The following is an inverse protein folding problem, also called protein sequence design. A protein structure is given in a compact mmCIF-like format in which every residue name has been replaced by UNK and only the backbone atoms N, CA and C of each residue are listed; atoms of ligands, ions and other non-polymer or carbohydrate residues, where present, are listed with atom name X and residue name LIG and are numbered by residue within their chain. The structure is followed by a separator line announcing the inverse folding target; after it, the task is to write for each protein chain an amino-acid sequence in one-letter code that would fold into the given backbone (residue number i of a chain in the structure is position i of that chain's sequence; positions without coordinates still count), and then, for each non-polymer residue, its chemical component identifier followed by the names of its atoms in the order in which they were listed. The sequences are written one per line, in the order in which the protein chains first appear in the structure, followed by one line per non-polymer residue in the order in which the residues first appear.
data_IF_800920646225
#
_entry.id   IF_800920646225
#
_cell.length_a   1.000
_cell.length_b   1.000
_cell.length_c   1.000
_cell.angle_alpha   90.00
_cell.angle_beta   90.00
_cell.angle_gamma   90.00
#
_symmetry.space_group_name_H-M   'P 1'
#
loop_
_entity.id
_entity.type
_entity.pdbx_description
1 polymer ?
#
# COMPACT_ATOMS: atom_id res chain seq x y z
N UNK A 1 24.16 15.80 -36.29
CA UNK A 1 24.42 16.36 -35.50
C UNK A 1 23.57 15.41 -34.10
N UNK A 2 24.15 14.59 -33.91
CA UNK A 2 23.83 13.85 -32.73
C UNK A 2 23.54 14.26 -31.45
N UNK A 3 22.01 14.23 -30.91
CA UNK A 3 21.83 14.77 -30.07
C UNK A 3 22.45 13.63 -28.89
N UNK A 4 23.48 14.16 -28.28
CA UNK A 4 23.35 12.99 -26.88
C UNK A 4 22.41 13.56 -25.96
N UNK A 5 21.22 12.12 -25.67
CA UNK A 5 20.62 12.27 -24.96
C UNK A 5 21.35 12.56 -23.30
N UNK A 6 20.38 13.53 -22.91
CA UNK A 6 21.04 13.77 -21.69
C UNK A 6 20.89 12.44 -20.43
N UNK A 7 21.79 12.38 -19.92
CA UNK A 7 21.86 11.19 -18.69
C UNK A 7 20.64 11.95 -17.68
N UNK A 8 19.82 10.50 -17.66
CA UNK A 8 18.42 10.89 -16.98
C UNK A 8 18.27 11.55 -15.36
N UNK A 9 19.31 10.18 -14.91
CA UNK A 9 20.43 10.56 -13.51
C UNK A 9 20.43 12.23 -13.73
N UNK A 10 21.42 12.16 -14.36
CA UNK A 10 21.53 14.09 -14.58
C UNK A 10 20.90 14.91 -14.24
N UNK A 11 19.55 14.78 -15.02
CA UNK A 11 18.54 15.61 -15.17
C UNK A 11 17.64 15.79 -13.83
N UNK A 12 17.43 14.65 -13.46
CA UNK A 12 16.65 14.67 -12.13
C UNK A 12 17.44 15.08 -11.03
N UNK A 13 19.11 15.09 -11.26
CA UNK A 13 19.90 15.58 -10.04
C UNK A 13 19.52 17.26 -10.63
N UNK A 14 19.94 17.44 -11.39
CA UNK A 14 20.29 18.96 -11.37
C UNK A 14 18.53 19.75 -11.11
N UNK A 15 17.09 19.54 -12.13
CA UNK A 15 15.88 19.11 -11.48
C UNK A 15 15.69 19.84 -10.12
N UNK A 16 16.49 18.50 -9.32
CA UNK A 16 16.17 19.00 -7.49
C UNK A 16 16.83 19.63 -7.16
N UNK A 17 18.16 19.84 -7.08
CA UNK A 17 18.84 21.43 -7.35
C UNK A 17 18.92 22.57 -7.21
N UNK A 18 17.81 22.83 -8.23
CA UNK A 18 17.19 23.58 -8.89
C UNK A 18 16.40 24.31 -7.47
N UNK A 19 15.17 23.17 -7.69
CA UNK A 19 14.35 22.71 -6.61
C UNK A 19 14.25 23.34 -5.05
N UNK A 20 15.33 22.76 -4.38
CA UNK A 20 16.13 22.95 -3.39
C UNK A 20 16.58 24.00 -3.00
N UNK A 21 17.54 24.59 -4.39
CA UNK A 21 18.23 26.16 -3.96
C UNK A 21 16.99 27.25 -4.15
N UNK A 22 15.95 27.28 -5.09
CA UNK A 22 14.96 28.19 -4.83
C UNK A 22 14.28 27.83 -3.63
N UNK A 23 13.82 26.89 -2.69
CA UNK A 23 13.26 26.80 -1.77
C UNK A 23 14.15 27.05 -0.55
N UNK A 24 15.89 26.91 -0.31
CA UNK A 24 16.45 27.51 0.23
C UNK A 24 17.16 29.18 0.41
N UNK A 25 16.51 29.57 -0.51
CA UNK A 25 16.98 30.97 -1.39
C UNK A 25 18.49 31.29 -1.64
N UNK A 26 19.51 29.55 -1.39
CA UNK A 26 20.32 29.94 -1.48
C UNK A 26 21.27 28.40 -2.31
N UNK A 27 22.44 28.55 -2.93
CA UNK A 27 22.75 26.80 -3.89
C UNK A 27 22.78 26.10 -3.61
N UNK A 28 22.18 24.37 -3.18
CA UNK A 28 22.24 23.64 -3.04
C UNK A 28 22.78 22.46 -4.02
N UNK A 29 23.97 21.54 -3.49
CA UNK A 29 24.80 21.32 -4.57
C UNK A 29 24.49 19.53 -4.18
N UNK A 30 24.11 18.79 -4.86
CA UNK A 30 23.63 17.15 -5.00
C UNK A 30 24.96 16.28 -5.62
N UNK A 31 25.38 15.65 -4.85
CA UNK A 31 26.48 14.35 -4.72
C UNK A 31 26.63 12.64 -4.46
N UNK A 32 27.05 11.69 -5.34
CA UNK A 32 27.27 10.84 -5.17
C UNK A 32 25.55 10.08 -5.42
N UNK A 33 25.16 10.34 -6.39
CA UNK A 33 23.93 9.82 -6.86
C UNK A 33 23.96 7.94 -6.26
N UNK A 34 22.65 7.74 -5.79
CA UNK A 34 22.83 5.57 -5.73
C UNK A 34 21.50 5.67 -6.12
N UNK A 35 21.53 4.55 -7.08
CA UNK A 35 19.88 4.51 -7.71
C UNK A 35 19.68 3.48 -6.75
N UNK A 36 18.24 3.70 -5.79
CA UNK A 36 17.51 2.50 -5.38
C UNK A 36 16.84 1.43 -5.91
N UNK A 37 16.69 1.69 -6.95
CA UNK A 37 16.05 1.13 -7.86
C UNK A 37 14.31 1.27 -7.58
N UNK A 38 13.38 0.25 -8.25
CA UNK A 38 12.02 0.59 -7.76
C UNK A 38 11.05 -0.65 -8.54
N UNK A 39 9.62 -0.73 -8.41
CA UNK A 39 9.15 -1.70 -9.35
C UNK A 39 8.43 -1.34 -10.29
N UNK A 40 8.61 0.18 -10.92
CA UNK A 40 7.74 1.25 -11.25
C UNK A 40 8.83 1.79 -12.17
N UNK A 41 8.55 2.75 -13.01
CA UNK A 41 8.86 3.67 -14.47
C UNK A 41 9.76 4.56 -13.73
N UNK A 42 9.31 4.97 -12.23
CA UNK A 42 10.17 6.00 -11.57
C UNK A 42 11.73 6.19 -11.26
N UNK A 43 12.22 6.88 -11.21
CA UNK A 43 13.67 6.99 -11.06
C UNK A 43 14.13 7.29 -9.42
N UNK A 44 14.65 6.73 -8.47
CA UNK A 44 14.60 6.91 -7.47
C UNK A 44 16.24 6.58 -6.92
N UNK A 45 16.27 7.95 -6.25
CA UNK A 45 18.13 8.31 -6.16
C UNK A 45 17.74 8.96 -4.68
N UNK A 46 19.20 7.52 -3.93
CA UNK A 46 19.90 8.35 -2.87
C UNK A 46 20.84 9.27 -3.28
N UNK A 47 20.67 10.97 -2.60
CA UNK A 47 21.38 11.91 -2.77
C UNK A 47 22.50 12.53 -1.80
N UNK A 48 23.73 12.55 -1.75
CA UNK A 48 24.28 13.59 -0.63
C UNK A 48 23.96 15.00 -0.85
N UNK A 49 23.72 15.65 0.45
CA UNK A 49 24.07 17.37 0.22
C UNK A 49 25.81 17.74 0.21
N UNK A 50 25.97 18.04 -0.74
CA UNK A 50 27.72 18.65 -0.34
C UNK A 50 27.63 20.51 -0.63
N UNK A 51 26.97 20.96 -0.67
CA UNK A 51 26.67 22.30 -0.25
C UNK A 51 25.14 22.76 0.12
N UNK A 52 25.41 22.48 1.42
CA UNK A 52 24.23 22.73 2.10
C UNK A 52 23.79 24.01 3.20
N UNK A 53 23.60 25.21 2.60
CA UNK A 53 23.62 26.40 3.14
C UNK A 53 22.48 26.38 4.44
N UNK A 54 21.60 25.86 4.47
CA UNK A 54 20.23 25.45 5.28
C UNK A 54 20.02 24.06 6.05
N UNK A 55 20.58 23.91 6.85
CA UNK A 55 19.90 22.62 7.79
C UNK A 55 19.39 21.36 7.43
N UNK A 56 19.66 21.14 6.05
CA UNK A 56 18.66 20.29 4.73
C UNK A 56 19.14 18.97 5.54
N UNK A 57 18.50 18.09 5.48
CA UNK A 57 19.15 16.65 5.66
C UNK A 57 20.40 16.16 4.64
N UNK A 58 21.16 15.63 5.53
CA UNK A 58 22.78 15.57 4.75
C UNK A 58 22.41 14.27 3.61
N UNK A 59 21.55 13.50 3.58
CA UNK A 59 21.36 12.89 2.54
C UNK A 59 19.85 12.68 2.43
N UNK A 60 19.21 12.65 1.11
CA UNK A 60 17.96 12.22 0.61
C UNK A 60 17.73 11.58 -0.54
N UNK A 61 16.54 11.07 -0.35
CA UNK A 61 15.99 10.35 -1.30
C UNK A 61 15.12 11.13 -2.30
N UNK A 62 15.47 11.24 -3.33
CA UNK A 62 14.35 12.10 -4.85
C UNK A 62 13.53 10.99 -5.44
N UNK A 63 12.29 11.10 -5.64
CA UNK A 63 11.60 10.25 -6.62
C UNK A 63 11.18 11.25 -7.80
N UNK A 64 11.50 10.67 -8.80
CA UNK A 64 10.96 11.11 -10.20
C UNK A 64 10.05 10.33 -11.05
N UNK A 65 8.72 10.89 -11.18
CA UNK A 65 7.73 9.96 -12.32
C UNK A 65 8.09 10.47 -13.93
N UNK A 66 8.51 9.43 -14.46
CA UNK A 66 8.44 9.98 -16.03
C UNK A 66 7.45 10.66 -16.64
N UNK A 67 8.24 11.47 -17.78
CA UNK A 67 6.69 11.92 -18.59
C UNK A 67 5.46 10.85 -19.13
N UNK A 68 4.23 11.00 -19.35
CA UNK A 68 3.25 10.22 -19.36
C UNK A 68 2.51 9.05 -17.80
N UNK A 69 3.54 9.57 -16.92
CA UNK A 69 3.08 8.64 -15.83
C UNK A 69 1.99 9.90 -14.86
N UNK A 70 1.11 9.05 -14.20
CA UNK A 70 0.32 9.51 -13.58
C UNK A 70 0.60 10.84 -12.94
N UNK A 71 -0.24 12.12 -13.24
CA UNK A 71 -0.05 13.22 -12.45
C UNK A 71 -0.95 12.77 -11.18
N UNK A 72 -1.86 12.77 -11.34
CA UNK A 72 -2.89 12.30 -10.49
C UNK A 72 -2.16 11.96 -8.90
N UNK A 73 -1.26 10.44 -9.16
CA UNK A 73 -0.76 9.84 -7.99
C UNK A 73 0.29 10.68 -7.64
N UNK A 74 0.99 11.32 -8.44
CA UNK A 74 1.91 12.73 -7.72
C UNK A 74 0.97 13.63 -6.75
N UNK A 75 0.35 14.12 -7.39
CA UNK A 75 -0.64 15.26 -6.55
C UNK A 75 -1.15 14.31 -5.40
N UNK A 76 -1.52 13.48 -5.43
CA UNK A 76 -1.82 12.10 -4.25
C UNK A 76 -0.72 12.06 -3.44
N UNK A 77 0.45 11.71 -3.66
CA UNK A 77 1.57 11.28 -3.04
C UNK A 77 2.17 12.44 -2.44
N UNK A 78 2.24 13.91 -3.12
CA UNK A 78 2.65 14.88 -2.31
C UNK A 78 1.89 15.29 -1.33
N UNK A 79 0.50 15.11 -1.31
CA UNK A 79 -0.75 15.49 -0.36
C UNK A 79 -0.51 14.54 0.90
N UNK A 80 -0.46 13.35 0.69
CA UNK A 80 -0.42 12.09 1.80
C UNK A 80 0.84 12.15 1.96
N UNK A 81 2.40 12.88 2.06
CA UNK A 81 3.39 13.08 2.57
C UNK A 81 3.45 14.51 3.15
N UNK A 82 2.49 16.05 2.69
CA UNK A 82 2.25 16.92 3.45
C UNK A 82 1.89 16.86 4.74
N UNK A 83 0.56 16.06 4.19
CA UNK A 83 -0.14 15.68 5.59
C UNK A 83 0.48 14.53 6.72
N UNK A 84 0.91 13.82 6.43
CA UNK A 84 2.01 12.70 7.11
C UNK A 84 2.82 13.63 7.97
N UNK A 85 3.22 14.80 6.93
CA UNK A 85 4.62 15.89 7.66
C UNK A 85 3.74 16.38 8.80
N UNK A 86 2.55 16.72 8.97
CA UNK A 86 2.13 17.41 10.40
C UNK A 86 1.23 16.23 11.05
N UNK A 87 1.71 15.26 11.55
CA UNK A 87 2.22 14.14 12.48
C UNK A 87 3.49 14.71 13.20
N UNK A 88 3.50 13.78 14.49
CA UNK A 88 4.54 14.22 15.05
C UNK A 88 5.53 12.89 14.65
N UNK A 89 6.60 12.92 14.93
CA UNK A 89 7.85 11.62 14.37
C UNK A 89 7.40 10.20 15.02
N UNK A 90 6.86 10.14 16.24
CA UNK A 90 6.08 9.47 16.68
C UNK A 90 5.13 8.41 16.18
N UNK A 91 4.57 9.29 15.03
CA UNK A 91 3.03 9.17 14.75
C UNK A 91 2.80 8.56 13.05
N UNK A 92 4.14 9.29 12.55
CA UNK A 92 4.73 9.42 11.01
C UNK A 92 5.26 8.07 10.52
N UNK A 93 4.60 7.11 10.75
CA UNK A 93 5.33 6.29 10.44
C UNK A 93 6.58 5.88 8.59
N UNK A 94 6.65 6.89 8.19
CA UNK A 94 7.30 7.47 6.75
C UNK A 94 8.07 8.34 6.80
N UNK A 95 8.97 8.90 5.44
CA UNK A 95 10.13 9.96 5.54
C UNK A 95 9.28 11.27 5.05
N UNK A 96 10.05 11.83 5.56
CA UNK A 96 9.56 13.82 5.72
C UNK A 96 9.48 14.11 4.05
N UNK A 97 8.76 14.95 4.01
CA UNK A 97 8.65 15.45 2.45
C UNK A 97 9.55 17.05 2.84
N UNK A 98 10.42 16.86 1.91
CA UNK A 98 11.53 18.08 2.52
C UNK A 98 11.17 18.77 0.97
N UNK A 99 10.98 18.56 -0.16
CA UNK A 99 10.69 19.49 -1.35
C UNK A 99 9.57 19.04 -2.37
N UNK A 100 8.78 19.51 -3.23
CA UNK A 100 7.79 18.48 -4.51
C UNK A 100 7.79 19.70 -5.51
N UNK A 101 7.79 18.98 -6.78
CA UNK A 101 6.80 19.90 -7.82
C UNK A 101 6.63 19.28 -9.04
N UNK A 102 5.19 19.37 -8.78
CA UNK A 102 4.48 19.20 -9.19
C UNK A 102 4.45 18.97 -10.88
N UNK A 103 4.89 20.07 -11.71
CA UNK A 103 5.36 19.98 -13.22
C UNK A 103 6.34 18.97 -13.59
N UNK A 104 7.45 19.10 -13.26
CA UNK A 104 8.54 17.99 -13.08
C UNK A 104 8.12 16.36 -12.18
N UNK A 105 7.06 16.83 -11.64
CA UNK A 105 7.02 15.10 -11.51
C UNK A 105 7.81 14.43 -10.24
N UNK A 106 8.33 15.66 -9.55
CA UNK A 106 9.57 15.50 -8.47
C UNK A 106 9.31 15.59 -6.90
N UNK A 107 9.62 14.54 -6.38
CA UNK A 107 9.49 14.94 -4.93
C UNK A 107 11.31 14.25 -4.20
N UNK A 108 11.45 15.34 -3.20
CA UNK A 108 12.36 15.09 -2.64
C UNK A 108 12.03 14.46 -0.84
N UNK A 109 12.26 13.88 -0.65
CA UNK A 109 12.00 12.85 0.71
C UNK A 109 13.83 12.98 1.61
N UNK A 110 13.31 13.17 2.79
CA UNK A 110 14.32 12.54 4.07
C UNK A 110 15.38 11.04 4.03
N UNK A 111 15.91 10.68 3.53
CA UNK A 111 16.59 9.29 3.47
C UNK A 111 16.41 8.82 5.02
N UNK A 112 15.91 7.45 4.92
CA UNK A 112 15.66 6.79 6.14
C UNK A 112 16.64 5.48 6.59
N UNK A 113 17.97 5.84 5.67
CA UNK A 113 19.15 5.25 5.61
C UNK A 113 19.05 3.69 4.84
N UNK A 114 19.76 3.09 5.19
CA UNK A 114 20.19 1.53 4.37
C UNK A 114 19.48 0.44 5.35
N UNK A 115 18.14 -0.55 5.43
CA UNK A 115 17.48 -1.42 6.32
C UNK A 115 17.03 -2.07 5.42
N UNK A 116 17.09 -3.63 5.63
CA UNK A 116 16.00 -4.60 4.76
C UNK A 116 14.95 -4.22 5.04
N UNK A 117 14.33 -4.42 3.92
CA UNK A 117 12.78 -4.57 3.64
C UNK A 117 11.95 -5.49 4.36
N UNK A 118 10.88 -5.32 4.44
CA UNK A 118 9.90 -6.78 5.34
C UNK A 118 10.32 -7.78 4.58
N UNK A 119 10.30 -7.12 3.24
CA UNK A 119 10.30 -8.86 2.19
C UNK A 119 11.04 -9.74 2.53
N UNK A 120 12.29 -8.87 2.58
CA UNK A 120 13.44 -9.50 2.36
C UNK A 120 13.95 -9.94 3.92
N UNK A 121 13.36 -9.76 4.94
CA UNK A 121 13.38 -10.00 6.09
C UNK A 121 12.33 -10.99 6.70
N UNK A 122 11.26 -11.20 6.19
CA UNK A 122 10.30 -12.23 5.79
C UNK A 122 11.09 -13.55 5.24
N UNK A 123 11.80 -13.36 4.25
CA UNK A 123 12.17 -14.68 3.30
C UNK A 123 13.50 -15.08 4.10
N UNK A 124 14.08 -14.25 5.37
CA UNK A 124 14.86 -14.66 6.19
C UNK A 124 14.43 -15.90 7.57
N UNK A 125 14.82 -16.85 7.70
CA UNK A 125 14.41 -18.28 8.25
C UNK A 125 14.75 -17.57 10.09
N UNK A 126 14.10 -16.56 10.21
CA UNK A 126 14.94 -15.69 11.66
C UNK A 126 13.41 -15.64 12.33
N UNK A 127 12.40 -16.84 13.13
CA UNK A 127 11.26 -16.62 13.48
C UNK A 127 11.11 -15.33 14.92
N UNK A 128 12.15 -15.03 15.13
CA UNK A 128 12.34 -14.24 16.41
C UNK A 128 11.71 -12.39 15.85
N UNK A 129 12.94 -12.26 14.46
CA UNK A 129 12.59 -11.12 13.74
C UNK A 129 11.27 -10.88 12.96
N UNK A 130 10.86 -11.47 12.06
CA UNK A 130 9.60 -12.02 11.72
C UNK A 130 8.70 -11.67 13.06
N UNK A 131 8.82 -12.55 13.61
CA UNK A 131 7.38 -11.66 14.53
C UNK A 131 7.76 -10.65 15.26
N UNK A 132 8.39 -9.76 15.60
CA UNK A 132 9.27 -8.25 15.92
C UNK A 132 8.56 -8.00 14.80
N UNK A 133 8.74 -7.82 13.69
CA UNK A 133 8.63 -7.08 12.27
C UNK A 133 7.12 -6.79 12.19
N UNK A 134 6.84 -7.76 12.17
CA UNK A 134 5.09 -8.14 12.12
C UNK A 134 4.27 -7.06 13.01
N UNK A 135 4.90 -7.42 14.15
CA UNK A 135 4.12 -6.45 15.00
C UNK A 135 4.43 -5.23 15.39
N UNK A 136 5.87 -4.60 15.07
CA UNK A 136 6.31 -3.12 14.58
C UNK A 136 5.27 -3.01 13.82
N UNK A 137 4.92 -3.66 12.77
CA UNK A 137 4.00 -3.28 11.78
C UNK A 137 2.39 -2.58 11.78
N UNK A 138 2.27 -3.79 12.60
CA UNK A 138 0.72 -3.66 13.30
C UNK A 138 0.46 -2.75 14.03
N UNK A 139 1.23 -2.12 14.84
CA UNK A 139 1.11 -0.91 15.81
C UNK A 139 1.84 0.19 15.22
N UNK A 140 2.39 0.50 14.09
CA UNK A 140 2.97 1.22 13.27
C UNK A 140 1.73 2.03 13.18
N UNK A 141 0.60 1.01 12.07
CA UNK A 141 -0.62 1.08 11.53
C UNK A 141 -1.94 1.64 13.02
N UNK A 142 -1.63 0.97 13.54
CA UNK A 142 -2.02 1.51 14.99
C UNK A 142 -2.23 2.64 15.35
N UNK A 143 -0.73 2.83 15.86
CA UNK A 143 -0.61 4.49 15.84
C UNK A 143 -0.83 5.72 15.11
N UNK A 144 -0.54 5.37 13.54
CA UNK A 144 -1.14 6.04 12.60
C UNK A 144 -2.78 6.54 12.72
N UNK A 145 -3.56 5.49 12.61
CA UNK A 145 -5.02 5.61 12.79
C UNK A 145 -5.52 6.46 14.04
N UNK A 146 -4.96 5.94 15.05
CA UNK A 146 -5.50 6.71 16.46
C UNK A 146 -4.86 8.27 15.97
N UNK A 147 -3.51 8.89 15.52
CA UNK A 147 -3.70 9.49 15.55
C UNK A 147 -4.29 10.86 14.04
N UNK A 148 -4.95 9.86 13.66
CA UNK A 148 -5.31 10.87 12.07
C UNK A 148 -6.68 10.47 12.09
N UNK A 149 -7.56 9.74 13.28
CA UNK A 149 -9.19 9.84 13.01
C UNK A 149 -9.28 11.22 13.38
N UNK A 150 -10.62 11.57 12.60
CA UNK A 150 -10.89 12.61 12.57
C UNK A 150 -10.77 14.07 11.62
N UNK A 151 -9.20 13.30 11.14
CA UNK A 151 -8.59 14.35 10.47
C UNK A 151 -8.85 14.53 9.03
N UNK A 152 -9.95 14.06 8.21
CA UNK A 152 -10.01 13.86 7.11
C UNK A 152 -10.44 14.83 6.76
N UNK A 153 -11.02 16.20 7.09
CA UNK A 153 -10.88 17.69 6.52
C UNK A 153 -9.60 18.21 6.70
N UNK A 154 -8.64 18.49 7.25
CA UNK A 154 -7.29 18.71 7.24
C UNK A 154 -6.93 17.96 5.78
N UNK A 155 -6.92 16.71 5.36
CA UNK A 155 -6.47 16.13 4.16
C UNK A 155 -7.24 16.49 3.34
N UNK A 156 -8.69 16.55 3.28
CA UNK A 156 -9.35 17.59 2.03
C UNK A 156 -8.71 18.83 1.68
N UNK A 157 -8.39 19.35 2.77
CA UNK A 157 -8.15 20.83 2.67
C UNK A 157 -6.37 20.97 1.93
N UNK A 158 -5.85 20.27 2.13
CA UNK A 158 -4.28 20.25 1.43
C UNK A 158 -4.88 19.85 -0.22
N UNK A 159 -5.67 18.73 -0.54
CA UNK A 159 -6.14 18.32 -1.82
C UNK A 159 -6.17 19.68 -2.48
N UNK A 160 -7.38 20.41 -1.97
CA UNK A 160 -8.40 21.25 -2.45
C UNK A 160 -7.22 22.37 -2.92
N UNK A 161 -6.33 22.93 -2.08
CA UNK A 161 -5.06 23.38 -2.21
C UNK A 161 -4.20 23.55 -3.41
N UNK A 162 -3.82 22.56 -3.80
CA UNK A 162 -3.09 22.43 -4.65
C UNK A 162 -3.80 22.06 -6.06
N UNK A 163 -5.36 21.47 -6.11
CA UNK A 163 -5.78 21.67 -7.23
C UNK A 163 -6.33 22.78 -7.35
N UNK A 164 -6.39 23.97 -7.54
CA UNK A 164 -6.87 25.39 -7.03
C UNK A 164 -5.47 25.76 -8.47
N UNK A 165 -4.33 24.86 -8.58
CA UNK A 165 -3.25 25.34 -9.78
C UNK A 165 -3.22 24.98 -10.60
N UNK A 166 -3.96 23.58 -11.39
CA UNK A 166 -4.20 23.43 -12.92
C UNK A 166 -3.74 22.47 -13.18
N UNK A 167 -4.89 21.50 -12.40
CA UNK A 167 -4.93 19.98 -12.92
C UNK A 167 -6.69 19.75 -13.34
N UNK A 168 -6.23 19.23 -14.84
CA UNK A 168 -7.41 19.03 -15.27
C UNK A 168 -8.10 17.50 -14.36
N UNK A 169 -7.65 16.88 -13.63
CA UNK A 169 -7.65 15.81 -12.94
C UNK A 169 -8.26 15.99 -11.63
N UNK A 170 -9.38 15.40 -11.02
CA UNK A 170 -9.73 15.25 -10.01
C UNK A 170 -9.03 14.71 -8.56
N UNK A 171 -8.34 15.39 -8.03
CA UNK A 171 -7.59 14.46 -7.64
C UNK A 171 -8.45 13.36 -6.14
N UNK A 172 -9.80 13.97 -5.87
CA UNK A 172 -10.39 13.29 -4.96
C UNK A 172 -10.92 11.93 -5.66
N UNK A 173 -10.60 11.74 -7.44
CA UNK A 173 -11.17 10.03 -7.31
C UNK A 173 -9.81 9.30 -6.88
N UNK A 174 -10.62 8.84 -6.34
CA UNK A 174 -10.10 7.07 -5.24
C UNK A 174 -9.62 6.62 -6.61
N UNK A 175 -8.87 5.64 -6.36
CA UNK A 175 -8.64 4.66 -7.41
C UNK A 175 -9.75 3.77 -7.19
N UNK A 176 -9.85 2.84 -8.06
CA UNK A 176 -11.14 1.86 -7.52
C UNK A 176 -11.70 1.85 -6.36
N UNK A 177 -12.82 1.73 -5.88
CA UNK A 177 -13.30 1.54 -3.98
C UNK A 177 -13.96 0.05 -4.29
N UNK A 178 -13.56 -0.52 -5.03
CA UNK A 178 -13.84 -2.10 -5.00
C UNK A 178 -14.95 -2.91 -5.83
N UNK A 179 -16.27 -1.21 -5.57
CA UNK A 179 -17.17 -2.04 -5.72
C UNK A 179 -17.39 -2.24 -7.32
N UNK A 180 -16.64 -1.56 -8.74
CA UNK A 180 -16.54 -1.38 -9.73
C UNK A 180 -16.21 -3.05 -10.14
N UNK A 181 -15.02 -4.02 -9.19
CA UNK A 181 -14.35 -5.14 -9.51
C UNK A 181 -15.68 -6.09 -9.36
N UNK A 182 -16.82 -5.51 -8.61
CA UNK A 182 -17.45 -7.18 -8.36
C UNK A 182 -18.33 -7.59 -9.45
N UNK A 183 -18.97 -6.62 -10.16
CA UNK A 183 -19.64 -7.64 -11.10
C UNK A 183 -18.48 -8.32 -12.62
N UNK A 184 -17.80 -7.12 -12.55
CA UNK A 184 -16.19 -8.15 -13.66
C UNK A 184 -16.36 -9.44 -13.47
N UNK A 185 -15.80 -9.40 -11.94
CA UNK A 185 -15.17 -10.20 -11.86
C UNK A 185 -16.54 -11.52 -11.70
N UNK A 186 -17.32 -11.28 -11.34
CA UNK A 186 -18.32 -12.72 -11.13
C UNK A 186 -18.41 -13.07 -12.41
N UNK A 187 -18.21 -12.00 -13.27
CA UNK A 187 -18.64 -12.37 -14.94
C UNK A 187 -17.62 -13.16 -15.09
N UNK A 188 -16.42 -13.14 -15.05
CA UNK A 188 -14.87 -13.59 -15.52
C UNK A 188 -14.88 -15.49 -14.75
N UNK A 189 -15.23 -14.99 -13.47
CA UNK A 189 -15.54 -16.76 -12.77
C UNK A 189 -16.68 -17.58 -13.64
N UNK A 190 -17.74 -17.01 -14.05
CA UNK A 190 -18.70 -17.53 -14.48
C UNK A 190 -18.51 -18.50 -15.94
N UNK A 191 -17.92 -17.09 -16.59
CA UNK A 191 -17.29 -17.62 -17.81
C UNK A 191 -16.34 -18.17 -18.25
N UNK A 192 -15.08 -17.92 -17.36
CA UNK A 192 -13.86 -19.15 -17.80
C UNK A 192 -13.81 -20.32 -16.37
N UNK A 193 -14.69 -20.26 -15.47
CA UNK A 193 -14.69 -21.42 -14.78
C UNK A 193 -16.09 -22.08 -14.46
N UNK A 194 -17.30 -21.37 -14.60
CA UNK A 194 -17.79 -22.02 -14.47
C UNK A 194 -18.72 -21.89 -12.98
N UNK A 195 -17.84 -20.94 -12.35
CA UNK A 195 -18.07 -20.33 -11.13
C UNK A 195 -19.38 -19.08 -10.35
N UNK A 196 -20.72 -19.71 -9.77
CA UNK A 196 -21.13 -18.95 -9.46
C UNK A 196 -20.87 -18.27 -8.21
N UNK A 197 -21.06 -16.86 -7.79
CA UNK A 197 -20.89 -16.12 -6.39
C UNK A 197 -21.81 -16.40 -5.77
N UNK A 198 -21.86 -16.62 -4.43
CA UNK A 198 -23.06 -16.66 -3.53
C UNK A 198 -23.59 -15.53 -3.44
N UNK A 199 -24.97 -15.10 -3.54
CA UNK A 199 -25.73 -13.96 -2.93
C UNK A 199 -25.14 -13.15 -1.89
N UNK A 200 -24.92 -13.83 -0.93
CA UNK A 200 -24.66 -13.80 0.36
C UNK A 200 -23.39 -12.91 0.73
N UNK A 201 -22.46 -13.32 -0.28
CA UNK A 201 -21.36 -13.24 -0.92
C UNK A 201 -21.00 -11.50 -1.60
N UNK A 202 -21.85 -11.79 -2.24
CA UNK A 202 -21.95 -10.24 -3.11
C UNK A 202 -22.14 -9.18 -2.16
N UNK A 203 -23.11 -9.33 -1.84
CA UNK A 203 -23.99 -8.25 -0.43
C UNK A 203 -23.10 -7.48 0.36
N UNK A 204 -21.94 -8.55 0.92
CA UNK A 204 -20.60 -8.48 1.88
C UNK A 204 -19.64 -7.90 1.25
N UNK A 205 -19.30 -8.00 -0.11
CA UNK A 205 -18.22 -7.59 -1.35
C UNK A 205 -19.01 -5.60 -1.31
N UNK A 206 -19.78 -5.39 -1.66
CA UNK A 206 -20.57 -4.49 -1.50
C UNK A 206 -20.67 -3.65 -0.47
N UNK A 207 -20.98 -3.97 0.54
CA UNK A 207 -20.58 -3.10 1.55
C UNK A 207 -19.09 -3.12 2.40
N UNK A 208 -18.73 -4.03 2.21
CA UNK A 208 -16.99 -3.96 2.56
C UNK A 208 -16.48 -2.92 1.49
N UNK A 209 -16.77 -2.68 0.28
CA UNK A 209 -16.42 -1.66 -0.52
C UNK A 209 -16.38 -0.66 -0.38
N UNK A 210 -17.86 -0.17 0.37
CA UNK A 210 -17.82 1.17 1.01
C UNK A 210 -16.70 2.00 1.85
N UNK A 211 -16.24 0.80 2.44
CA UNK A 211 -15.20 1.21 3.51
C UNK A 211 -13.85 1.99 2.61
N UNK A 212 -14.13 1.78 2.04
CA UNK A 212 -13.09 2.40 1.16
C UNK A 212 -13.24 4.18 0.77
N UNK A 213 -14.40 4.50 0.87
CA UNK A 213 -14.72 6.10 0.64
C UNK A 213 -15.59 6.43 1.70
N UNK A 214 -16.55 5.53 2.39
CA UNK A 214 -17.15 6.35 3.50
C UNK A 214 -17.99 5.36 4.19
N UNK A 215 -18.14 5.01 5.49
CA UNK A 215 -19.08 4.47 6.70
C UNK A 215 -17.18 4.12 7.41
N UNK A 216 -17.62 3.54 8.44
CA UNK A 216 -16.46 2.75 9.49
C UNK A 216 -16.18 4.21 10.46
N UNK A 217 -14.86 3.45 10.67
CA UNK A 217 -14.21 4.21 11.74
C UNK A 217 -12.42 4.49 10.28
N UNK A 218 -12.66 5.70 10.25
CA UNK A 218 -12.02 6.40 9.09
C UNK A 218 -10.91 7.43 9.87
N UNK A 219 -9.21 6.47 8.80
CA UNK A 219 -8.20 7.90 9.18
C UNK A 219 -7.24 7.41 8.31
N UNK A 220 -6.24 8.05 8.20
CA UNK A 220 -5.43 8.12 7.01
C UNK A 220 -4.61 6.61 7.13
N UNK A 221 -4.52 6.57 5.77
CA UNK A 221 -4.26 5.24 5.29
C UNK A 221 -2.62 5.47 4.23
N UNK A 222 -1.87 5.08 4.32
CA UNK A 222 -0.80 4.75 3.06
C UNK A 222 -1.45 3.71 1.71
N UNK A 223 -2.47 3.38 2.28
CA UNK A 223 -2.75 2.27 1.12
C UNK A 223 -2.16 1.11 1.17
N UNK A 224 -2.02 0.97 -0.36
CA UNK A 224 -1.37 -0.35 -0.51
C UNK A 224 -0.26 -1.15 0.11
N UNK A 225 0.45 -1.11 1.64
CA UNK A 225 1.50 -1.35 2.00
C UNK A 225 2.49 -2.77 1.86
N UNK A 226 2.52 -2.68 0.84
CA UNK A 226 3.35 -3.85 0.55
C UNK A 226 4.81 -4.06 1.22
N UNK A 227 5.12 -5.41 1.18
CA UNK A 227 6.25 -5.28 2.57
C UNK A 227 7.68 -5.20 1.72
N UNK A 228 7.12 -4.93 0.43
CA UNK A 228 8.96 -3.99 -0.33
C UNK A 228 8.58 -3.03 -0.29
N UNK A 229 7.86 -1.96 0.57
CA UNK A 229 7.72 -0.65 0.80
C UNK A 229 7.62 -0.19 2.14
N UNK A 230 8.61 -1.62 2.83
CA UNK A 230 8.34 -1.42 4.67
C UNK A 230 10.01 -1.31 4.91
N UNK A 231 10.70 -0.69 5.24
CA UNK A 231 11.47 -0.54 5.85
C UNK A 231 12.10 -1.17 7.24
N UNK A 232 12.19 -2.01 7.47
CA UNK A 232 12.80 -2.45 9.38
C UNK A 232 14.01 -2.09 9.73
N UNK A 233 13.89 -0.71 10.53
CA UNK A 233 14.96 -0.29 11.05
C UNK A 233 15.38 -0.55 12.57
N UNK A 234 16.08 -0.21 13.20
CA UNK A 234 16.41 -0.10 14.86
C UNK A 234 15.57 0.40 15.54
N UNK A 235 14.82 1.47 15.29
CA UNK A 235 13.75 2.37 15.81
C UNK A 235 12.16 2.09 15.04
N UNK A 236 11.91 1.01 14.58
CA UNK A 236 10.22 0.57 14.67
C UNK A 236 10.30 0.36 12.69
N UNK A 237 9.55 0.29 12.34
CA UNK A 237 9.04 0.11 11.24
C UNK A 237 8.94 1.50 10.19
N UNK A 238 9.64 1.48 8.66
CA UNK A 238 8.89 3.07 8.47
C UNK A 238 8.14 2.57 7.16
N UNK A 239 7.75 2.94 6.65
CA UNK A 239 6.35 2.79 5.31
C UNK A 239 6.84 4.15 4.88
N UNK A 240 6.81 3.06 3.21
CA UNK A 240 7.18 4.14 1.83
C UNK A 240 6.00 4.05 1.32
N UNK A 241 6.11 4.92 0.01
CA UNK A 241 5.02 4.96 -1.29
C UNK A 241 4.06 5.64 -0.82
N UNK A 242 3.62 6.61 -0.38
CA UNK A 242 2.53 7.23 -0.30
C UNK A 242 1.40 7.54 -1.28
N UNK A 243 1.75 7.21 -2.49
CA UNK A 243 1.28 7.78 -3.80
C UNK A 243 -0.58 7.38 -3.96
N UNK A 244 -1.35 6.13 -3.14
CA UNK A 244 -2.50 5.95 -2.94
C UNK A 244 -3.08 6.43 -1.73
N UNK A 245 -2.33 7.45 -0.75
CA UNK A 245 -2.44 7.57 0.42
C UNK A 245 -3.98 8.22 0.36
N UNK A 246 -5.01 7.96 1.92
CA UNK A 246 -6.03 8.85 1.42
C UNK A 246 -6.57 8.27 2.84
N UNK A 247 -7.91 8.92 3.17
CA UNK A 247 -8.90 8.68 4.48
C UNK A 247 -9.43 6.94 4.07
N UNK A 248 -9.94 5.85 4.44
CA UNK A 248 -10.38 4.69 4.66
C UNK A 248 -10.68 4.24 6.05
N UNK A 249 -11.74 3.10 6.01
CA UNK A 249 -11.88 2.41 7.25
C UNK A 249 -10.53 1.32 8.19
N UNK A 250 -10.19 1.94 8.82
CA UNK A 250 -8.91 1.29 9.50
C UNK A 250 -8.43 0.15 9.39
N UNK A 251 -9.98 -1.11 9.47
CA UNK A 251 -10.10 -2.01 8.98
C UNK A 251 -8.85 -2.67 7.86
N UNK A 252 -9.44 -1.92 6.76
CA UNK A 252 -8.79 -2.36 5.64
C UNK A 252 -7.21 -2.57 5.56
N UNK A 253 -6.12 -1.72 6.66
CA UNK A 253 -5.29 -1.61 6.29
C UNK A 253 -4.56 -2.99 7.08
N UNK A 254 -5.11 -3.40 8.29
CA UNK A 254 -4.44 -4.46 8.88
C UNK A 254 -4.94 -5.79 8.70
N UNK A 255 -6.44 -5.71 7.42
CA UNK A 255 -6.26 -6.72 6.73
C UNK A 255 -5.59 -6.79 5.28
N UNK A 256 -5.59 -6.36 4.49
CA UNK A 256 -4.49 -5.70 3.39
C UNK A 256 -3.29 -6.47 4.08
N UNK A 257 -2.54 -6.01 5.06
CA UNK A 257 -1.13 -6.71 5.54
C UNK A 257 -1.25 -8.30 6.28
N UNK A 258 -2.53 -8.73 6.32
CA UNK A 258 -2.59 -9.95 6.65
C UNK A 258 -3.00 -10.45 5.54
N UNK A 259 -3.20 -10.05 4.05
CA UNK A 259 -2.99 -10.60 2.80
C UNK A 259 -1.77 -10.82 2.52
N UNK A 260 -0.48 -10.00 2.61
CA UNK A 260 -0.18 -10.03 1.88
C UNK A 260 1.48 -10.62 2.23
N UNK A 261 1.78 -10.02 3.22
CA UNK A 261 2.92 -10.57 4.22
C UNK A 261 3.23 -12.24 4.01
N UNK A 262 1.98 -13.39 3.98
CA UNK A 262 2.64 -14.66 3.88
C UNK A 262 3.14 -15.70 2.58
N UNK A 263 3.19 -14.25 1.81
CA UNK A 263 3.41 -14.57 0.21
C UNK A 263 5.29 -14.88 0.21
N UNK A 264 5.67 -14.09 1.25
CA UNK A 264 6.96 -14.06 1.47
C UNK A 264 7.71 -14.88 2.82
N UNK A 265 6.80 -15.01 3.50
CA UNK A 265 7.17 -16.45 4.07
C UNK A 265 8.02 -17.88 3.65
N UNK A 266 8.89 -18.45 4.47
CA UNK A 266 9.64 -19.18 4.04
C UNK A 266 8.42 -20.63 3.87
N UNK A 267 8.73 -22.25 3.76
CA UNK A 267 7.37 -23.08 3.92
C UNK A 267 7.74 -22.84 5.91
N UNK A 268 8.08 -23.02 6.22
CA UNK A 268 8.15 -23.78 7.69
C UNK A 268 7.39 -22.51 8.85
N UNK A 269 7.95 -21.54 7.93
CA UNK A 269 7.13 -20.01 8.71
C UNK A 269 5.52 -19.93 7.97
N UNK A 270 5.26 -21.12 7.39
CA UNK A 270 3.64 -20.36 6.89
C UNK A 270 2.67 -21.61 7.20
N UNK A 271 3.75 -22.53 8.26
CA UNK A 271 2.49 -23.54 8.98
C UNK A 271 2.01 -22.65 10.15
N UNK A 272 2.55 -21.31 10.57
CA UNK A 272 2.20 -20.28 11.68
C UNK A 272 1.78 -19.75 11.63
N UNK A 273 1.21 -19.13 10.84
CA UNK A 273 0.40 -18.14 9.85
C UNK A 273 -0.87 -17.54 10.90
N UNK A 274 -1.07 -18.48 10.94
CA UNK A 274 -2.76 -18.47 11.90
C UNK A 274 -2.02 -17.76 13.70
N UNK A 275 -1.10 -17.87 13.63
CA UNK A 275 -0.48 -17.39 15.47
C UNK A 275 -0.39 -16.00 14.97
N UNK A 276 0.27 -16.14 13.83
CA UNK A 276 0.81 -14.94 13.06
C UNK A 276 -0.28 -13.51 12.80
N UNK A 277 -1.23 -14.23 12.07
CA UNK A 277 -2.39 -13.65 11.98
C UNK A 277 -2.89 -12.80 13.22
N UNK A 278 -3.09 -14.16 14.28
CA UNK A 278 -3.56 -13.42 15.35
C UNK A 278 -3.09 -12.57 16.25
N UNK A 279 -1.37 -12.49 16.39
CA UNK A 279 -0.41 -11.50 17.06
C UNK A 279 -0.47 -10.60 16.61
N UNK A 280 -0.43 -10.35 14.90
CA UNK A 280 -0.31 -8.54 14.52
C UNK A 280 -1.94 -8.44 14.83
N UNK A 281 -3.12 -8.70 14.73
CA UNK A 281 -4.23 -8.51 14.97
C UNK A 281 -4.49 -7.58 16.25
N UNK A 282 -4.16 -8.23 17.24
CA UNK A 282 -4.10 -8.27 18.88
C UNK A 282 -3.05 -6.78 18.77
N UNK A 283 -2.21 -7.18 17.93
CA UNK A 283 -1.32 -6.09 18.27
C UNK A 283 -1.69 -4.43 17.37
N UNK A 284 -2.04 -4.52 16.54
CA UNK A 284 -2.73 -3.52 16.05
C UNK A 284 -4.01 -3.20 16.66
N UNK A 285 -5.10 -4.12 17.38
CA UNK A 285 -5.83 -3.96 18.46
C UNK A 285 -6.06 -3.02 19.51
N UNK A 286 -4.50 -3.33 20.29
CA UNK A 286 -4.58 -2.14 21.28
C UNK A 286 -4.28 -1.32 21.36
N UNK A 287 -4.03 -0.37 19.76
CA UNK A 287 -3.84 0.84 20.15
C UNK A 287 -5.44 1.70 19.80
N UNK A 288 -6.18 0.68 18.60
CA UNK A 288 -7.44 1.04 17.75
C UNK A 288 -8.69 1.10 18.59
N UNK A 289 -8.88 -0.05 19.92
CA UNK A 289 -9.70 -0.21 20.76
C UNK A 289 -10.08 1.39 20.89
N UNK A 290 -9.16 2.17 21.23
CA UNK A 290 -9.84 3.43 21.86
C UNK A 290 -10.61 4.37 21.01
N UNK A 291 -9.78 4.32 20.08
CA UNK A 291 -11.39 4.93 18.97
C UNK A 291 -11.96 4.15 17.86
N UNK A 292 -12.22 2.55 18.04
CA UNK A 292 -13.40 2.03 17.82
C UNK A 292 -13.48 0.52 18.65
N UNK A 293 -14.01 1.29 19.40
CA UNK A 293 -14.59 0.73 21.12
C UNK A 293 -15.35 -0.79 20.24
N UNK A 294 -15.63 -0.83 19.66
CA UNK A 294 -16.27 -2.11 18.92
C UNK A 294 -15.83 -3.20 18.29
N UNK A 295 -14.49 -2.67 18.49
CA UNK A 295 -13.53 -4.23 18.05
C UNK A 295 -12.36 -4.36 18.98
N UNK A 296 -13.27 -4.27 20.34
CA UNK A 296 -12.86 -4.93 21.41
C UNK A 296 -13.66 -6.55 21.99
N UNK A 297 -14.59 -6.36 21.20
CA UNK A 297 -15.17 -7.53 20.31
C UNK A 297 -14.78 -8.41 19.70
N UNK A 298 -14.28 -9.62 20.08
CA UNK A 298 -13.85 -10.73 19.69
C UNK A 298 -13.99 -11.10 18.12
N UNK A 299 -15.80 -11.29 17.87
CA UNK A 299 -16.81 -12.08 17.46
C UNK A 299 -16.69 -10.89 16.07
N UNK A 300 -16.97 -9.74 16.33
CA UNK A 300 -17.11 -8.17 15.56
C UNK A 300 -15.42 -8.03 14.87
N UNK A 301 -14.61 -8.09 15.59
CA UNK A 301 -13.56 -7.91 14.90
C UNK A 301 -12.67 -8.80 13.55
N UNK A 302 -12.92 -10.86 14.30
CA UNK A 302 -12.63 -11.17 13.41
C UNK A 302 -13.67 -11.59 12.03
N UNK A 303 -14.45 -11.37 12.25
CA UNK A 303 -15.54 -11.03 11.14
C UNK A 303 -15.21 -9.59 10.16
N UNK A 304 -14.78 -8.65 10.30
CA UNK A 304 -14.50 -7.71 10.14
C UNK A 304 -13.35 -7.81 9.04
N UNK A 305 -12.14 -8.22 9.95
CA UNK A 305 -11.53 -8.78 9.35
C UNK A 305 -11.41 -9.72 8.44
N UNK A 306 -11.78 -10.63 8.55
CA UNK A 306 -12.48 -11.14 7.23
C UNK A 306 -12.73 -11.01 6.01
N UNK A 307 -13.89 -10.33 6.17
CA UNK A 307 -14.76 -9.40 4.92
C UNK A 307 -13.85 -8.63 4.51
N UNK A 308 -12.89 -7.94 4.80
CA UNK A 308 -11.80 -6.73 4.36
C UNK A 308 -10.71 -7.53 4.34
N UNK A 309 -10.00 -9.17 4.16
CA UNK A 309 -9.54 -9.66 3.74
C UNK A 309 -9.89 -10.18 2.45
N UNK A 310 -11.49 -10.72 2.34
CA UNK A 310 -12.06 -11.09 1.20
C UNK A 310 -11.69 -9.81 0.52
N UNK A 311 -12.33 -8.65 0.73
CA UNK A 311 -12.17 -7.83 -0.04
C UNK A 311 -11.25 -7.15 -1.08
N UNK A 312 -10.01 -7.71 -0.19
CA UNK A 312 -8.46 -7.27 -0.68
C UNK A 312 -8.82 -8.92 -1.62
N UNK A 313 -8.70 -9.83 -1.42
CA UNK A 313 -8.44 -11.30 -2.21
C UNK A 313 -9.21 -10.93 -4.00
N UNK A 314 -10.42 -10.05 -3.36
CA UNK A 314 -11.13 -10.34 -4.53
C UNK A 314 -10.68 -8.96 -5.75
N UNK A 315 -9.85 -8.20 -5.09
CA UNK A 315 -9.38 -7.14 -6.25
C UNK A 315 -8.41 -7.59 -6.82
N UNK A 316 -7.26 -8.06 -6.12
CA UNK A 316 -6.31 -9.12 -6.55
C UNK A 316 -6.45 -9.88 -7.66
N UNK A 317 -7.82 -10.66 -7.66
CA UNK A 317 -8.20 -11.90 -8.03
C UNK A 317 -8.80 -11.06 -9.65
N UNK A 318 -9.06 -9.75 -9.24
CA UNK A 318 -9.50 -9.07 -10.68
C UNK A 318 -8.33 -8.35 -11.56
N UNK A 319 -7.85 -7.69 -10.77
CA UNK A 319 -6.41 -7.44 -11.32
C UNK A 319 -5.32 -8.84 -11.64
N UNK A 320 -5.17 -9.94 -11.26
CA UNK A 320 -5.08 -10.72 -12.10
C UNK A 320 -5.37 -11.32 -13.24
N UNK A 321 -6.36 -11.39 -13.73
CA UNK A 321 -7.45 -11.49 -15.04
C UNK A 321 -7.33 -10.47 -15.88
N UNK A 322 -7.38 -8.94 -15.45
CA UNK A 322 -7.59 -7.91 -16.17
C UNK A 322 -6.48 -6.99 -16.69
N UNK A 323 -5.32 -7.50 -15.89
CA UNK A 323 -3.71 -6.94 -16.04
C UNK A 323 -3.58 -7.81 -17.14
N UNK A 324 -3.36 -6.98 -18.53
CA UNK A 324 -2.73 -7.70 -19.70
C UNK A 324 -1.33 -7.70 -19.26
N UNK A 325 -0.59 -8.56 -19.25
CA UNK A 325 0.83 -8.67 -19.02
C UNK A 325 1.86 -7.96 -19.87
N UNK A 326 1.25 -7.78 -21.34
CA UNK A 326 1.74 -7.35 -22.51
C UNK A 326 1.88 -5.77 -22.74
N UNK A 327 1.23 -5.08 -21.68
CA UNK A 327 1.11 -3.86 -21.74
C UNK A 327 2.47 -3.03 -21.06
N UNK A 328 3.50 -2.19 -21.41
CA UNK A 328 3.82 -1.69 -20.51
C UNK A 328 3.12 -0.43 -20.11
N UNK A 329 2.28 -0.42 -19.79
CA UNK A 329 1.45 0.85 -19.28
C UNK A 329 0.81 0.79 -17.91
N UNK A 330 1.11 2.07 -17.73
CA UNK A 330 0.85 2.95 -16.52
C UNK A 330 -0.63 2.48 -15.79
N UNK A 331 -0.92 1.28 -15.98
CA UNK A 331 -2.50 1.03 -15.89
C UNK A 331 -2.52 0.19 -14.57
N UNK A 332 -1.61 -0.05 -14.15
CA UNK A 332 -1.47 -0.84 -12.42
C UNK A 332 -2.45 -0.46 -11.70
N UNK A 333 -3.23 -1.19 -11.60
CA UNK A 333 -4.64 -0.69 -10.91
C UNK A 333 -4.63 -0.07 -9.68
N UNK A 334 -3.78 -0.69 -8.83
CA UNK A 334 -2.89 -0.12 -7.79
C UNK A 334 -1.38 0.03 -6.67
N UNK A 335 -0.70 0.61 -7.87
CA UNK A 335 0.65 0.16 -7.74
C UNK A 335 1.31 -0.66 -7.64
N UNK A 336 0.88 -1.76 -7.38
CA UNK A 336 1.41 -3.14 -7.16
C UNK A 336 1.27 -4.26 -8.27
N UNK A 337 2.16 -4.03 -9.00
CA UNK A 337 2.18 -5.41 -10.23
C UNK A 337 0.85 -6.79 -9.80
N UNK A 338 0.31 -6.86 -10.62
CA UNK A 338 -0.74 -8.11 -10.19
C UNK A 338 -0.17 -9.25 -9.93
N UNK A 339 -0.72 -10.13 -9.21
CA UNK A 339 -0.11 -11.16 -8.07
C UNK A 339 0.11 -12.48 -8.95
N UNK A 340 1.46 -12.85 -8.81
CA UNK A 340 1.85 -14.29 -9.88
C UNK A 340 0.48 -14.56 -9.66
N UNK A 341 0.35 -15.88 -10.23
CA UNK A 341 -0.80 -17.14 -9.87
C UNK A 341 -0.22 -18.06 -8.97
N UNK A 342 0.98 -17.90 -8.35
CA UNK A 342 1.15 -18.94 -6.78
C UNK A 342 0.83 -17.96 -6.08
N UNK A 343 0.99 -16.74 -5.85
CA UNK A 343 0.46 -15.76 -4.56
C UNK A 343 -0.71 -15.64 -4.72
N UNK A 344 -1.77 -15.31 -5.49
CA UNK A 344 -3.04 -15.27 -5.80
C UNK A 344 -3.50 -16.95 -5.65
N UNK A 345 -2.94 -17.78 -5.43
CA UNK A 345 -3.38 -18.81 -4.84
C UNK A 345 -3.16 -19.28 -3.54
N UNK A 346 -1.76 -18.56 -3.31
CA UNK A 346 -2.22 -18.18 -1.80
C UNK A 346 -2.78 -17.33 -0.54
N UNK A 347 -3.32 -16.61 -1.80
CA UNK A 347 -4.07 -15.65 -0.60
C UNK A 347 -5.50 -16.47 -0.23
N UNK A 348 -6.40 -17.02 -1.44
CA UNK A 348 -7.23 -17.91 -1.43
C UNK A 348 -7.36 -18.74 -0.61
N UNK A 349 -5.90 -19.34 -0.02
CA UNK A 349 -5.54 -20.65 0.34
C UNK A 349 -5.77 -19.89 2.09
N UNK A 350 -5.13 -18.96 1.91
CA UNK A 350 -5.10 -18.41 3.35
C UNK A 350 -6.31 -17.51 3.59
N UNK A 351 -6.67 -16.98 2.79
CA UNK A 351 -8.48 -16.46 2.97
C UNK A 351 -9.28 -17.81 3.74
N UNK A 352 -9.60 -19.04 2.89
CA UNK A 352 -9.99 -20.38 3.56
C UNK A 352 -9.62 -20.50 4.83
N UNK A 353 -8.51 -20.81 5.01
CA UNK A 353 -7.82 -20.56 6.76
C UNK A 353 -8.75 -20.02 7.60
N UNK A 354 -8.48 -18.52 7.11
CA UNK A 354 -9.46 -17.27 8.09
C UNK A 354 -10.47 -17.51 8.22
N UNK A 355 -11.49 -17.68 7.35
CA UNK A 355 -12.92 -18.46 7.10
C UNK A 355 -13.30 -19.24 8.23
N UNK A 356 -12.53 -20.65 7.82
CA UNK A 356 -12.78 -21.98 8.72
C UNK A 356 -12.36 -21.40 10.20
N UNK A 357 -11.35 -21.05 10.75
CA UNK A 357 -11.57 -20.43 11.96
C UNK A 357 -12.55 -19.41 12.74
N UNK A 358 -12.81 -18.42 11.90
CA UNK A 358 -13.97 -17.87 12.36
C UNK A 358 -15.48 -18.76 11.92
N UNK A 359 -15.47 -19.71 11.31
CA UNK A 359 -16.71 -20.82 11.25
C UNK A 359 -17.63 -20.06 10.31
N UNK A 360 -16.90 -19.03 9.33
CA UNK A 360 -18.15 -18.56 8.04
C UNK A 360 -17.70 -19.64 6.82
N UNK A 361 -19.14 -20.76 7.05
CA UNK A 361 -18.89 -21.55 5.44
C UNK A 361 -19.37 -21.24 4.61
N UNK A 362 -19.87 -19.56 3.96
CA UNK A 362 -20.13 -19.23 3.04
C UNK A 362 -18.53 -18.44 2.42
N UNK A 363 -18.20 -18.28 3.48
CA UNK A 363 -16.31 -17.39 2.56
C UNK A 363 -15.55 -18.76 2.17
N UNK A 364 -15.54 -19.82 3.59
CA UNK A 364 -14.88 -20.88 3.45
C UNK A 364 -15.34 -21.75 2.04
N UNK A 365 -16.45 -21.80 1.32
CA UNK A 365 -16.79 -22.64 0.39
C UNK A 365 -16.36 -22.09 -0.97
N UNK A 366 -16.44 -20.63 -0.86
CA UNK A 366 -16.46 -19.86 -2.47
C UNK A 366 -14.88 -20.06 -2.25
N UNK A 367 -14.28 -19.95 -1.61
CA UNK A 367 -12.68 -19.73 -1.23
C UNK A 367 -12.34 -21.73 -1.66
N UNK A 368 -12.83 -22.16 -1.52
CA UNK A 368 -12.58 -23.72 -2.12
C UNK A 368 -12.80 -23.71 -3.36
N UNK A 369 -13.83 -23.28 -3.75
CA UNK A 369 -14.14 -23.63 -5.41
C UNK A 369 -12.86 -22.65 -6.36
N UNK A 370 -12.47 -21.30 -5.82
CA UNK A 370 -11.95 -20.94 -6.29
C UNK A 370 -10.50 -21.20 -6.87
N UNK A 371 -9.96 -22.03 -5.68
CA UNK A 371 -8.79 -22.67 -4.72
C UNK A 371 -9.10 -23.68 -6.27
N UNK A 372 -9.77 -24.72 -6.01
CA UNK A 372 -9.88 -25.74 -7.37
C UNK A 372 -9.96 -25.16 -8.46
N UNK A 373 -10.34 -24.09 -8.78
CA UNK A 373 -10.67 -23.74 -10.32
C UNK A 373 -8.80 -23.25 -10.80
N UNK A 374 -8.37 -22.52 -9.55
CA UNK A 374 -7.53 -21.64 -9.91
C UNK A 374 -6.35 -22.91 -10.23
N UNK A 375 -6.44 -24.15 -9.46
CA UNK A 375 -5.69 -25.35 -10.02
C UNK A 375 -5.77 -25.96 -11.64
N UNK A 376 -6.83 -25.82 -11.78
CA UNK A 376 -7.32 -26.81 -13.12
C UNK A 376 -8.26 -27.97 -12.30
N UNK A 377 -8.55 -28.26 -11.69
CA UNK A 377 -9.23 -29.31 -10.86
C UNK A 377 -10.96 -28.96 -11.06
N UNK A 378 -11.09 -30.14 -11.99
CA UNK A 378 -12.45 -30.05 -12.56
C UNK A 378 -13.54 -30.07 -11.60
N UNK A 379 -14.26 -28.70 -11.57
CA UNK A 379 -15.20 -29.26 -10.49
C UNK A 379 -16.35 -29.66 -10.92
N UNK A 380 -16.63 -30.87 -11.83
CA UNK A 380 -17.48 -31.40 -12.00
C UNK A 380 -17.50 -32.60 -11.43
N UNK A 381 -18.10 -33.13 -10.64
CA UNK A 381 -18.24 -34.23 -9.64
C UNK A 381 -19.10 -34.07 -8.77
N UNK A 382 -20.05 -34.16 -8.49
CA UNK A 382 -21.23 -35.05 -7.55
C UNK A 382 -22.79 -34.36 -7.88
#
# INVERSE_FOLDING_TARGET
MTTLLADPVAQVIATAEELLSKRAGATVTLAEPEDLGGSGPAIVLRVRAVQNPFALPKSMVIKQVPEGGSEAAVLREVVSYQFANSLTAKHRPGPELVAYSIAERLIVLTDLGSAPTMSELLAERNRAAINHALMAWAQALGRMHVATVGREGDFAALLRRIDVKKTDVDPSQQRIGGAETIDPLQQILRSEYALEVPPALISRLQQTAELFGKGGVRAFSPSEVAPDNILVTEHGVRILDYEWGGFRDIVLDIAHALTVYPEFLGAAEREEVAELDDAMTEAWRSDVVSIAPGLADDETLARRVLDARLMWVWLATHEYFTVDVDLDDDTVAFGNPAPSHAALLGRWVALHAAAERVGDPVVAGHATDVIAALRGESLMED
#
